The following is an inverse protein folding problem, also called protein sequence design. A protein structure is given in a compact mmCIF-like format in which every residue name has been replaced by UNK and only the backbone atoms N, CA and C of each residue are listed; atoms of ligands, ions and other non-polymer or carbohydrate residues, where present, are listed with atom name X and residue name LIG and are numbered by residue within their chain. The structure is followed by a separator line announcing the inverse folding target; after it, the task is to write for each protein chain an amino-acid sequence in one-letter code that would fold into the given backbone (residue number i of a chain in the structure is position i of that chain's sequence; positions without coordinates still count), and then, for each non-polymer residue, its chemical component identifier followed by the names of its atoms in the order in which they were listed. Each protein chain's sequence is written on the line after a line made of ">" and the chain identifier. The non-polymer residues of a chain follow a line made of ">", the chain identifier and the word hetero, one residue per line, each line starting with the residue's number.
data_IF_097401711732
#
_entry.id   IF_097401711732
#
_cell.length_a   1.000
_cell.length_b   1.000
_cell.length_c   1.000
_cell.angle_alpha   90.00
_cell.angle_beta   90.00
_cell.angle_gamma   90.00
#
_symmetry.space_group_name_H-M   'P 1'
#
loop_
_entity.id
_entity.type
_entity.pdbx_description
1 polymer ?
#
# COMPACT_ATOMS: atom_id res chain seq x y z
N UNK A 1 -22.59 4.92 10.08
CA UNK A 1 -22.00 3.67 11.25
C UNK A 1 -20.57 3.23 10.14
N UNK A 2 -19.45 3.37 10.69
CA UNK A 2 -18.44 3.07 10.05
C UNK A 2 -17.89 1.55 10.71
N UNK A 3 -17.81 0.69 9.11
CA UNK A 3 -17.54 -0.34 8.56
C UNK A 3 -16.30 -1.24 9.69
N UNK A 4 -15.41 -0.19 10.21
CA UNK A 4 -14.58 -0.17 11.09
C UNK A 4 -14.52 -1.38 12.36
N UNK A 5 -15.86 -0.57 13.01
CA UNK A 5 -16.18 -1.11 14.35
C UNK A 5 -16.46 -2.35 14.62
N UNK A 6 -16.98 -2.91 13.02
CA UNK A 6 -17.82 -4.03 12.86
C UNK A 6 -16.48 -5.23 12.17
N UNK A 7 -15.20 -5.13 12.63
CA UNK A 7 -14.13 -6.04 12.33
C UNK A 7 -14.09 -6.81 13.79
N UNK A 8 -13.21 -7.77 12.98
CA UNK A 8 -13.13 -9.33 14.33
C UNK A 8 -11.67 -8.14 14.45
N UNK A 9 -11.01 -8.69 15.67
CA UNK A 9 -9.71 -8.06 15.61
C UNK A 9 -8.67 -8.40 15.25
N UNK A 10 -8.77 -9.74 14.85
CA UNK A 10 -7.60 -10.14 13.77
C UNK A 10 -7.88 -9.75 12.31
N UNK A 11 -9.23 -9.49 11.73
CA UNK A 11 -8.92 -8.53 10.60
C UNK A 11 -8.84 -6.85 10.54
N UNK A 12 -8.90 -6.69 12.12
CA UNK A 12 -8.71 -5.42 12.30
C UNK A 12 -7.40 -4.76 12.21
N UNK A 13 -6.94 -5.65 12.94
CA UNK A 13 -5.55 -6.18 13.26
C UNK A 13 -4.66 -5.96 11.36
N UNK A 14 -5.37 -7.02 11.25
CA UNK A 14 -4.69 -6.92 9.24
C UNK A 14 -4.90 -5.61 8.79
N UNK A 15 -5.58 -5.33 8.04
CA UNK A 15 -6.18 -3.41 8.02
C UNK A 15 -5.65 -3.05 8.10
N UNK A 16 -5.09 -2.78 9.39
CA UNK A 16 -4.25 -2.01 10.24
C UNK A 16 -2.90 -1.67 9.84
N UNK A 17 -2.25 -2.81 9.45
CA UNK A 17 -0.97 -3.55 8.89
C UNK A 17 -1.16 -2.77 7.64
N UNK A 18 -1.81 -3.32 6.45
CA UNK A 18 -2.05 -3.02 5.55
C UNK A 18 -2.00 -1.48 5.02
N UNK A 19 -3.07 -1.11 6.01
CA UNK A 19 -3.01 0.56 5.59
C UNK A 19 -1.77 1.25 6.37
N UNK A 20 -1.30 0.99 7.10
CA UNK A 20 0.54 1.36 7.55
C UNK A 20 1.38 1.26 6.47
N UNK A 21 1.44 0.00 5.97
CA UNK A 21 2.38 -0.44 4.78
C UNK A 21 2.61 0.29 3.58
N UNK A 22 0.97 0.74 3.02
CA UNK A 22 0.66 1.81 2.17
C UNK A 22 1.06 3.23 2.58
N UNK A 23 0.77 3.61 3.97
CA UNK A 23 0.33 4.80 4.16
C UNK A 23 1.50 5.87 4.21
N UNK A 24 2.99 4.81 4.91
CA UNK A 24 4.04 5.11 5.17
C UNK A 24 4.84 4.86 4.23
N UNK A 25 5.04 3.95 2.97
CA UNK A 25 5.43 3.04 2.05
C UNK A 25 6.32 2.21 3.16
N UNK A 26 6.76 1.92 4.48
CA UNK A 26 7.70 1.46 4.90
C UNK A 26 7.69 -0.55 4.90
N UNK A 27 8.55 -1.18 5.07
CA UNK A 27 8.58 -2.41 4.85
C UNK A 27 8.24 -3.50 6.25
N UNK A 28 7.18 -3.93 5.31
CA UNK A 28 6.10 -4.89 6.22
C UNK A 28 7.32 -5.47 7.43
N UNK A 29 8.25 -5.80 7.18
CA UNK A 29 9.02 -6.93 7.94
C UNK A 29 9.86 -5.87 8.63
N UNK A 30 10.31 -5.62 8.43
CA UNK A 30 11.87 -4.30 9.60
C UNK A 30 11.42 -3.44 10.02
N UNK A 31 10.37 -2.30 8.98
CA UNK A 31 10.00 -1.62 9.96
C UNK A 31 8.93 -1.16 10.22
N UNK A 32 7.88 -2.15 9.83
CA UNK A 32 5.95 -1.80 10.33
C UNK A 32 6.20 -3.54 11.09
N UNK A 33 6.95 -4.24 11.03
CA UNK A 33 6.60 -5.99 11.72
C UNK A 33 7.45 -5.63 13.06
N UNK A 34 8.88 -4.48 12.98
CA UNK A 34 9.13 -4.25 14.39
C UNK A 34 8.96 -2.88 15.14
N UNK A 35 7.73 -2.15 14.79
CA UNK A 35 6.75 -1.19 15.55
C UNK A 35 6.84 -1.90 17.33
N UNK A 36 7.00 -1.09 17.98
CA UNK A 36 6.67 -1.88 19.31
C UNK A 36 5.00 -0.33 20.04
N UNK A 37 4.01 -0.90 20.61
CA UNK A 37 2.96 -0.01 21.07
C UNK A 37 3.81 1.56 21.44
N UNK A 38 4.83 1.29 22.06
CA UNK A 38 5.06 2.57 22.52
C UNK A 38 5.75 3.46 21.26
N UNK A 39 5.86 3.13 20.28
CA UNK A 39 6.44 3.81 19.22
C UNK A 39 5.15 4.96 18.74
N UNK A 40 3.65 4.45 19.06
CA UNK A 40 2.83 5.57 18.69
C UNK A 40 2.44 5.76 19.05
N UNK A 41 2.50 7.65 18.88
CA UNK A 41 1.56 8.67 19.59
C UNK A 41 0.54 9.25 18.71
N UNK A 42 -0.98 9.35 19.61
CA UNK A 42 -2.01 9.78 18.84
C UNK A 42 -1.94 10.99 19.46
N UNK A 43 -2.62 12.00 18.45
CA UNK A 43 -2.61 13.49 19.64
C UNK A 43 -3.87 14.00 18.45
N UNK A 44 -4.41 15.33 18.74
CA UNK A 44 -4.90 16.20 17.75
C UNK A 44 -3.67 17.49 17.70
N UNK A 45 -3.73 17.51 16.08
CA UNK A 45 -3.34 18.98 15.98
C UNK A 45 -3.93 20.18 16.49
N UNK A 46 -2.65 21.22 15.88
CA UNK A 46 -2.81 22.27 16.59
C UNK A 46 -4.68 23.10 15.51
N UNK A 47 -5.16 22.06 14.57
CA UNK A 47 -6.61 22.51 14.24
C UNK A 47 -7.66 21.64 14.99
N UNK A 48 -7.13 20.76 15.71
CA UNK A 48 -8.15 19.66 16.43
C UNK A 48 -8.15 18.27 15.87
N UNK A 49 -7.35 17.86 14.64
CA UNK A 49 -7.37 16.97 13.64
C UNK A 49 -6.37 15.63 14.05
N UNK A 50 -7.01 14.40 14.22
CA UNK A 50 -6.36 13.84 15.07
C UNK A 50 -5.03 12.79 13.65
N UNK A 51 -3.79 13.43 14.30
CA UNK A 51 -2.87 12.59 13.90
C UNK A 51 -2.15 11.62 14.42
N UNK A 52 -1.75 10.28 13.78
CA UNK A 52 -0.33 9.53 14.54
C UNK A 52 1.01 9.57 14.02
N UNK A 53 1.30 10.01 14.99
CA UNK A 53 3.08 9.65 14.84
C UNK A 53 3.55 8.33 14.94
N UNK A 54 4.51 8.19 14.88
CA UNK A 54 5.06 6.83 14.28
C UNK A 54 6.02 6.80 13.98
N UNK A 55 7.18 6.47 15.54
CA UNK A 55 8.66 6.20 15.22
C UNK A 55 9.05 5.13 15.21
N UNK A 56 10.15 4.53 14.24
CA UNK A 56 10.67 3.29 14.69
C UNK A 56 12.37 3.26 15.25
N UNK A 57 12.97 2.46 16.06
CA UNK A 57 13.83 2.54 16.98
C UNK A 57 14.83 1.95 16.27
N UNK A 58 14.71 1.18 15.58
CA UNK A 58 15.65 0.31 15.04
C UNK A 58 15.49 0.15 13.44
N UNK A 59 15.51 1.05 12.34
CA UNK A 59 15.08 1.57 11.59
C UNK A 59 16.06 0.66 10.18
N UNK A 60 15.99 -0.66 9.40
CA UNK A 60 16.69 -0.79 8.57
C UNK A 60 17.91 -0.12 7.82
N UNK A 61 17.48 1.56 7.68
CA UNK A 61 18.20 1.85 6.46
C UNK A 61 18.60 3.71 6.91
N UNK A 62 18.13 3.90 7.90
CA UNK A 62 18.30 5.47 8.74
C UNK A 62 18.95 5.02 9.74
N UNK A 63 19.17 6.16 10.32
CA UNK A 63 19.65 6.51 12.02
C UNK A 63 18.17 6.54 12.74
N UNK A 64 17.28 7.59 12.21
CA UNK A 64 15.70 7.37 12.91
C UNK A 64 14.59 7.19 11.81
N UNK A 65 13.55 6.69 11.57
CA UNK A 65 12.62 6.95 10.89
C UNK A 65 11.35 7.47 11.72
N UNK A 66 10.76 8.46 11.47
CA UNK A 66 9.67 8.91 11.79
C UNK A 66 8.77 9.38 10.83
N UNK A 67 7.14 9.41 11.26
CA UNK A 67 6.35 10.01 10.34
C UNK A 67 5.53 10.46 10.79
N UNK A 68 4.67 11.20 10.95
CA UNK A 68 3.09 11.99 10.98
C UNK A 68 2.04 11.59 10.00
N UNK A 69 1.14 10.77 10.80
CA UNK A 69 0.02 10.32 9.50
C UNK A 69 -1.05 11.60 9.78
N UNK A 70 -1.25 12.07 8.93
CA UNK A 70 -2.89 12.94 9.30
C UNK A 70 -4.61 11.81 8.68
N UNK A 71 -5.61 12.32 9.40
CA UNK A 71 -7.10 11.30 9.10
C UNK A 71 -7.21 11.54 7.25
N UNK A 72 -7.52 10.69 6.55
CA UNK A 72 -8.11 10.37 5.52
C UNK A 72 -9.96 11.11 5.29
N UNK A 73 -10.34 11.50 4.18
CA UNK A 73 -11.60 11.28 4.21
C UNK A 73 -12.34 10.05 4.47
N UNK A 74 -11.73 9.45 3.64
CA UNK A 74 -12.84 7.72 3.73
C UNK A 74 -12.04 7.47 4.90
N UNK A 75 -13.09 7.17 6.29
CA UNK A 75 -13.13 6.75 6.95
C UNK A 75 -12.41 5.02 6.86
N UNK A 76 -12.85 4.22 6.10
CA UNK A 76 -13.01 3.53 5.89
C UNK A 76 -11.12 2.57 5.16
N UNK A 77 -10.63 4.00 4.57
CA UNK A 77 -8.97 3.82 3.94
C UNK A 77 -8.45 4.78 4.95
N UNK A 78 -8.66 5.36 6.17
CA UNK A 78 -7.90 6.16 7.13
C UNK A 78 -7.15 4.99 7.67
N UNK A 79 -5.87 5.54 7.89
CA UNK A 79 -4.42 4.82 8.51
C UNK A 79 -5.20 5.07 9.70
N UNK A 80 -4.83 6.27 10.19
CA UNK A 80 -4.94 7.45 11.86
C UNK A 80 -5.93 6.97 12.45
N UNK A 81 -7.52 6.49 11.60
CA UNK A 81 -8.92 5.78 12.32
C UNK A 81 -8.76 4.72 12.74
N UNK A 82 -8.39 3.87 11.42
CA UNK A 82 -8.13 2.40 11.83
C UNK A 82 -7.20 1.78 13.00
N UNK A 83 -6.09 2.68 13.07
CA UNK A 83 -4.93 2.63 13.99
C UNK A 83 -5.20 2.99 15.90
N UNK A 84 -5.92 3.71 15.59
CA UNK A 84 -6.77 4.22 16.95
C UNK A 84 -7.84 2.94 17.14
N UNK A 85 -8.30 2.44 16.22
CA UNK A 85 -9.74 1.80 16.67
C UNK A 85 -9.08 0.42 16.94
N UNK A 86 -7.65 0.27 16.57
CA UNK A 86 -7.00 -0.94 16.61
C UNK A 86 -6.47 -0.95 18.09
N UNK A 87 -5.86 0.22 18.49
CA UNK A 87 -4.98 0.20 19.92
C UNK A 87 -6.24 0.16 20.79
N UNK A 88 -7.56 0.99 20.23
CA UNK A 88 -8.22 0.65 21.40
C UNK A 88 -8.94 -0.13 22.16
N UNK A 89 -9.58 -1.26 21.02
CA UNK A 89 -10.12 -2.72 21.13
C UNK A 89 -9.05 -3.52 21.41
N UNK A 90 -7.76 -2.92 21.42
CA UNK A 90 -6.88 -4.29 22.38
C UNK A 90 -5.83 -4.09 23.21
N UNK A 91 -6.66 -2.23 23.81
CA UNK A 91 -6.12 -2.28 25.00
C UNK A 91 -6.44 -3.53 26.19
N UNK A 92 -7.39 -3.47 26.46
CA UNK A 92 -7.14 -4.94 27.48
C UNK A 92 -6.07 -6.25 27.11
N UNK A 93 -5.59 -6.52 25.71
CA UNK A 93 -4.98 -7.60 25.71
C UNK A 93 -3.07 -6.95 26.07
N UNK A 94 -3.23 -5.59 26.56
CA UNK A 94 -1.74 -5.17 26.46
C UNK A 94 -1.58 -5.39 27.97
N UNK A 95 -2.38 -5.45 29.18
CA UNK A 95 -1.88 -5.20 30.27
C UNK A 95 -0.95 -6.05 31.38
N UNK A 96 -0.25 -7.10 30.49
CA UNK A 96 0.55 -8.27 30.73
C UNK A 96 1.26 -8.52 29.98
N UNK A 97 1.97 -7.64 28.98
CA UNK A 97 2.94 -7.58 28.33
C UNK A 97 4.19 -6.64 28.48
N UNK A 98 5.13 -7.44 27.91
CA UNK A 98 6.58 -5.80 28.55
C UNK A 98 6.40 -4.88 27.57
N UNK A 99 6.99 -3.58 28.52
CA UNK A 99 6.96 -2.06 28.06
C UNK A 99 6.90 -2.26 26.24
N UNK A 100 7.93 -3.13 26.01
CA UNK A 100 8.72 -3.41 24.22
C UNK A 100 8.01 -3.80 24.03
N UNK A 101 6.42 -4.68 24.05
CA UNK A 101 5.91 -5.27 23.30
C UNK A 101 5.96 -5.14 21.71
N UNK A 102 5.95 -5.61 20.46
CA UNK A 102 5.26 -5.27 19.51
C UNK A 102 3.66 -4.39 19.54
N UNK A 103 3.47 -4.10 18.51
CA UNK A 103 1.96 -2.77 18.28
C UNK A 103 1.33 -4.17 17.41
N UNK A 104 1.57 -5.19 17.12
CA UNK A 104 0.23 -6.14 16.53
C UNK A 104 0.61 -7.69 17.49
N UNK A 105 -0.69 -8.32 17.43
CA UNK A 105 -0.69 -9.01 18.77
C UNK A 105 -1.04 -10.60 18.29
N UNK A 106 -0.49 -11.64 18.67
CA UNK A 106 -0.76 -13.37 18.21
C UNK A 106 -2.08 -13.61 19.12
N UNK A 107 -2.78 -14.97 19.01
CA UNK A 107 -3.57 -15.36 19.46
C UNK A 107 -4.61 -14.22 19.73
N UNK A 108 -5.30 -13.05 19.46
CA UNK A 108 -6.11 -11.91 19.53
C UNK A 108 -7.38 -12.81 19.57
N UNK A 109 -8.07 -12.95 20.63
CA UNK A 109 -9.72 -13.54 20.72
C UNK A 109 -9.25 -14.63 20.73
N UNK A 110 -8.81 -15.64 21.41
CA UNK A 110 -8.45 -16.89 21.84
C UNK A 110 -8.67 -17.28 23.24
N UNK A 111 -9.50 -17.75 23.45
CA UNK A 111 -9.97 -18.37 25.23
C UNK A 111 -8.20 -19.42 26.07
N UNK A 112 -8.11 -19.81 24.59
CA UNK A 112 -7.17 -21.00 25.39
C UNK A 112 -5.24 -20.37 25.63
N UNK A 113 -5.14 -18.96 24.99
CA UNK A 113 -4.13 -18.78 24.93
C UNK A 113 -3.81 -17.18 25.31
N UNK A 114 -2.82 -16.87 26.09
CA UNK A 114 -2.68 -15.53 26.38
C UNK A 114 -1.82 -14.74 25.03
N UNK A 115 -2.40 -13.62 24.68
CA UNK A 115 -2.01 -12.68 23.34
C UNK A 115 -0.27 -12.27 23.91
N UNK A 116 0.19 -12.21 23.02
CA UNK A 116 1.79 -11.92 22.99
C UNK A 116 2.03 -11.32 21.49
N UNK A 117 3.73 -10.41 21.80
CA UNK A 117 3.96 -10.14 20.67
C UNK A 117 4.23 -10.82 19.39
N UNK A 118 3.98 -9.86 18.12
CA UNK A 118 3.85 -11.04 16.46
C UNK A 118 5.61 -10.86 16.62
N UNK A 119 5.50 -11.67 15.75
CA UNK A 119 7.20 -11.76 14.88
C UNK A 119 7.48 -10.87 13.64
N UNK A 120 7.88 -10.15 13.53
CA UNK A 120 7.94 -9.43 11.80
C UNK A 120 7.86 -10.73 10.95
N UNK A 121 8.22 -11.50 10.98
CA UNK A 121 7.71 -13.05 9.89
C UNK A 121 6.23 -13.11 9.53
N UNK A 122 5.43 -12.96 10.41
CA UNK A 122 4.37 -13.15 10.60
C UNK A 122 3.64 -12.74 10.13
N UNK A 123 4.07 -10.97 10.48
CA UNK A 123 3.37 -10.37 9.74
C UNK A 123 3.07 -10.40 8.16
N UNK A 124 4.51 -10.65 7.65
CA UNK A 124 4.70 -10.77 6.00
C UNK A 124 3.99 -12.08 5.56
N UNK A 125 3.76 -12.84 6.24
CA UNK A 125 2.97 -14.05 5.68
C UNK A 125 1.16 -13.46 5.87
N UNK A 126 1.26 -12.87 6.99
CA UNK A 126 -0.25 -12.33 6.96
C UNK A 126 -0.55 -11.25 5.56
N UNK A 127 0.15 -10.66 5.42
CA UNK A 127 0.12 -9.55 4.48
C UNK A 127 0.29 -10.87 2.74
N UNK A 128 1.11 -11.54 3.20
CA UNK A 128 1.56 -12.76 1.45
C UNK A 128 -0.58 -13.14 1.36
N UNK A 129 -0.61 -13.88 2.66
CA UNK A 129 -2.08 -14.61 2.53
C UNK A 129 -3.34 -13.70 2.35
N UNK A 130 -3.28 -12.74 2.90
CA UNK A 130 -4.17 -11.72 2.24
C UNK A 130 -3.87 -11.62 0.77
N UNK A 131 -2.66 -10.68 0.12
CA UNK A 131 -2.36 -10.60 -0.82
C UNK A 131 -3.02 -11.82 -1.80
N UNK A 132 -2.68 -12.91 -1.53
CA UNK A 132 -3.18 -14.37 -2.43
C UNK A 132 -4.97 -14.45 -2.43
N UNK A 133 -5.50 -14.42 -1.16
CA UNK A 133 -7.02 -14.27 -0.93
C UNK A 133 -7.49 -13.18 -1.83
N UNK A 134 -7.03 -12.47 -2.31
CA UNK A 134 -7.35 -11.06 -3.26
C UNK A 134 -6.94 -11.36 -4.73
N UNK A 135 -6.37 -12.23 -5.01
CA UNK A 135 -6.29 -13.12 -6.39
C UNK A 135 -4.62 -12.17 -6.90
N UNK A 136 -4.28 -11.54 -6.22
CA UNK A 136 -2.69 -10.87 -6.48
C UNK A 136 -1.71 -12.30 -6.41
N UNK A 137 -1.28 -12.75 -7.49
CA UNK A 137 0.07 -13.26 -7.69
C UNK A 137 1.39 -13.37 -6.55
N UNK A 138 1.11 -13.97 -5.19
CA UNK A 138 2.02 -13.65 -4.57
C UNK A 138 3.64 -14.57 -4.75
N UNK A 139 3.69 -15.80 -6.10
CA UNK A 139 4.70 -15.80 -6.79
C UNK A 139 5.70 -14.62 -7.11
N UNK A 140 5.15 -13.75 -7.52
CA UNK A 140 5.97 -12.78 -8.34
C UNK A 140 5.34 -11.16 -7.41
N UNK A 141 4.61 -11.32 -6.65
CA UNK A 141 4.58 -9.93 -5.89
C UNK A 141 4.71 -10.36 -4.53
N UNK A 142 5.34 -9.73 -3.62
CA UNK A 142 5.80 -10.38 -2.37
C UNK A 142 5.37 -9.11 -1.07
N UNK A 143 5.19 -9.04 0.06
CA UNK A 143 4.37 -8.04 0.82
C UNK A 143 5.33 -6.92 0.79
N UNK A 144 6.43 -6.92 0.43
CA UNK A 144 7.58 -5.68 0.17
C UNK A 144 7.29 -5.14 -1.09
N UNK A 145 6.08 -5.42 -2.49
CA UNK A 145 5.51 -5.07 -2.97
C UNK A 145 4.64 -3.75 -2.67
N UNK A 146 4.26 -3.64 -2.11
CA UNK A 146 2.81 -2.88 -1.58
C UNK A 146 3.99 -1.05 -0.99
N UNK A 147 4.93 -1.54 -0.71
CA UNK A 147 6.05 -0.28 -0.68
C UNK A 147 6.15 0.39 -2.33
N UNK A 148 6.44 -0.35 -3.34
CA UNK A 148 6.56 0.22 -4.73
C UNK A 148 5.25 0.69 -5.65
N UNK A 149 4.27 -0.16 -4.96
CA UNK A 149 3.03 0.27 -5.73
C UNK A 149 2.76 1.49 -5.21
N UNK A 150 2.53 1.75 -3.63
CA UNK A 150 1.74 2.83 -3.15
C UNK A 150 2.83 4.13 -3.31
N UNK A 151 4.09 3.75 -3.01
CA UNK A 151 5.03 5.32 -3.73
C UNK A 151 5.04 5.87 -5.03
N UNK A 152 5.07 4.67 -6.11
CA UNK A 152 4.82 5.05 -7.70
C UNK A 152 3.64 5.37 -8.11
N UNK A 153 2.39 5.21 -7.40
CA UNK A 153 1.09 5.56 -7.59
C UNK A 153 1.25 7.30 -6.65
N UNK A 154 1.71 7.66 -5.95
CA UNK A 154 1.96 8.61 -5.94
C UNK A 154 2.65 9.12 -6.43
N UNK A 155 3.69 9.01 -7.24
CA UNK A 155 4.31 9.73 -8.39
C UNK A 155 3.43 9.76 -9.46
N UNK A 156 2.43 8.95 -10.11
CA UNK A 156 1.78 8.65 -11.09
C UNK A 156 0.28 10.23 -10.60
N UNK A 157 0.42 10.27 -9.45
CA UNK A 157 -0.35 11.01 -9.20
C UNK A 157 0.01 12.74 -8.67
N UNK A 158 1.24 13.11 -9.46
CA UNK A 158 1.88 14.59 -9.35
C UNK A 158 2.78 14.18 -8.27
N UNK A 159 2.82 13.95 -7.08
CA UNK A 159 3.50 14.18 -5.86
C UNK A 159 5.27 13.82 -6.89
N UNK A 160 5.74 14.90 -6.46
CA UNK A 160 7.50 14.61 -7.01
C UNK A 160 7.98 13.46 -6.14
N UNK A 161 9.17 13.18 -6.70
CA UNK A 161 9.95 12.11 -6.24
C UNK A 161 10.90 12.17 -4.95
N UNK A 162 11.15 13.84 -4.74
CA UNK A 162 11.87 14.21 -3.12
C UNK A 162 10.68 14.17 -2.68
N UNK A 163 9.14 14.72 -2.80
CA UNK A 163 8.37 14.51 -1.84
C UNK A 163 8.08 12.93 -1.03
N UNK A 164 8.22 11.89 -2.12
CA UNK A 164 7.85 10.80 -1.84
C UNK A 164 9.00 10.03 -1.09
N UNK A 165 10.15 10.40 -0.83
CA UNK A 165 11.51 10.42 -0.75
C UNK A 165 11.69 10.43 1.08
N UNK A 166 11.28 11.67 0.79
CA UNK A 166 10.93 12.55 2.66
C UNK A 166 9.72 11.95 3.08
N UNK A 167 8.38 12.00 2.49
CA UNK A 167 7.80 11.23 3.29
C UNK A 167 8.27 9.90 3.56
N UNK A 168 8.75 8.77 2.74
CA UNK A 168 8.75 7.90 2.93
C UNK A 168 10.29 7.54 4.24
N UNK A 169 11.00 8.85 4.58
CA UNK A 169 12.03 8.62 5.67
C UNK A 169 13.20 7.85 4.56
N UNK A 170 13.49 7.87 3.17
CA UNK A 170 14.13 7.61 2.34
C UNK A 170 15.54 8.87 2.04
N UNK A 171 16.82 8.33 1.81
CA UNK A 171 18.19 9.24 1.40
C UNK A 171 17.64 9.79 0.01
N UNK A 172 17.76 11.38 0.26
CA UNK A 172 17.27 12.17 -0.92
C UNK A 172 18.07 11.66 -1.88
N UNK A 173 19.44 11.81 -1.57
CA UNK A 173 20.35 11.47 -2.73
C UNK A 173 20.20 10.23 -3.09
N UNK A 174 19.47 9.20 -2.64
CA UNK A 174 19.79 7.91 -3.18
C UNK A 174 19.20 7.25 -4.05
N UNK A 175 19.80 6.87 -5.36
CA UNK A 175 18.97 6.74 -6.32
C UNK A 175 18.04 5.16 -6.38
N UNK A 176 17.99 4.40 -5.13
CA UNK A 176 16.94 3.50 -4.77
C UNK A 176 15.62 3.51 -4.97
N UNK A 177 15.08 4.50 -4.55
CA UNK A 177 13.60 4.45 -5.14
C UNK A 177 13.56 4.52 -6.69
N UNK A 178 14.07 4.96 -7.56
CA UNK A 178 13.75 5.12 -9.22
C UNK A 178 14.34 4.05 -9.78
N UNK A 179 15.47 2.93 -8.90
CA UNK A 179 16.03 1.93 -9.87
C UNK A 179 14.96 0.61 -9.40
N UNK A 180 14.25 0.67 -8.15
CA UNK A 180 13.80 -0.79 -7.34
C UNK A 180 12.51 -0.58 -7.04
N UNK A 181 11.85 0.87 -6.89
CA UNK A 181 10.70 0.85 -6.35
C UNK A 181 9.89 1.91 -7.34
N UNK A 182 10.53 2.31 -7.83
CA UNK A 182 9.52 2.87 -8.61
C UNK A 182 9.04 2.19 -10.00
N UNK A 183 7.96 2.19 -10.40
CA UNK A 183 7.76 1.03 -11.56
C UNK A 183 6.36 1.53 -12.13
N UNK A 184 6.68 2.85 -13.01
CA UNK A 184 5.49 3.51 -13.73
C UNK A 184 4.99 2.59 -14.61
N UNK A 185 2.88 2.65 -14.36
CA UNK A 185 2.59 2.05 -15.91
C UNK A 185 3.30 2.50 -16.98
N UNK A 186 3.38 1.74 -17.76
CA UNK A 186 3.54 2.22 -19.33
C UNK A 186 3.00 3.10 -19.71
N UNK A 187 3.34 4.59 -20.40
CA UNK A 187 2.41 4.98 -21.03
C UNK A 187 1.55 4.50 -22.06
N UNK A 188 0.94 3.75 -22.15
CA UNK A 188 0.51 3.31 -23.28
C UNK A 188 -0.30 4.79 -23.62
N UNK A 189 -0.12 5.26 -25.36
CA UNK A 189 -0.50 6.58 -25.99
C UNK A 189 0.61 7.76 -25.41
N UNK A 190 2.31 7.75 -25.39
CA UNK A 190 2.55 9.29 -25.60
C UNK A 190 3.00 9.36 -27.03
N UNK A 191 3.86 8.44 -27.43
CA UNK A 191 4.36 8.06 -28.91
C UNK A 191 3.24 8.45 -29.97
N UNK A 192 1.93 8.27 -29.97
CA UNK A 192 1.18 8.27 -30.82
C UNK A 192 0.71 9.84 -30.80
N UNK A 193 0.55 10.30 -29.77
CA UNK A 193 0.08 12.12 -29.21
C UNK A 193 0.95 12.76 -29.42
N UNK A 194 2.37 12.37 -29.07
CA UNK A 194 3.41 13.44 -29.69
C UNK A 194 3.94 13.14 -31.06
N UNK A 195 3.53 12.09 -31.60
CA UNK A 195 3.96 11.98 -33.36
C UNK A 195 2.71 12.64 -34.21
N UNK A 196 2.03 12.64 -33.24
CA UNK A 196 0.48 13.66 -33.88
C UNK A 196 0.37 14.68 -33.54
N UNK A 197 1.33 15.40 -32.65
CA UNK A 197 1.56 16.93 -32.53
C UNK A 197 2.77 16.91 -33.27
N UNK A 198 3.32 16.34 -33.68
CA UNK A 198 4.72 16.51 -34.35
C UNK A 198 4.50 16.40 -35.66
N UNK A 199 3.83 15.87 -36.25
CA UNK A 199 3.23 15.61 -37.77
C UNK A 199 1.39 15.98 -37.98
N UNK A 200 0.82 17.03 -36.84
CA UNK A 200 -0.42 17.91 -37.47
C UNK A 200 0.03 19.41 -37.98
N UNK A 201 1.42 19.67 -37.53
CA UNK A 201 1.58 21.01 -38.29
C UNK A 201 2.15 21.48 -39.70
N UNK A 202 1.50 20.19 -40.06
CA UNK A 202 2.07 20.40 -41.81
C UNK A 202 0.45 20.29 -42.75
N UNK A 203 -0.09 20.67 -42.52
CA UNK A 203 -0.96 21.96 -43.25
C UNK A 203 -0.57 22.58 -43.90
N UNK A 204 0.27 22.94 -45.51
CA UNK A 204 0.65 23.98 -46.33
C UNK A 204 0.91 22.65 -47.36
N UNK A 205 -0.09 22.37 -48.32
CA UNK A 205 -0.29 22.08 -49.99
C UNK A 205 1.16 22.50 -50.67
N UNK A 206 1.73 20.92 -51.35
CA UNK A 206 2.35 20.58 -51.97
C UNK A 206 1.93 19.42 -52.63
N UNK A 207 1.29 19.29 -53.83
CA UNK A 207 1.08 18.19 -54.47
C UNK A 207 2.06 17.83 -55.40
N UNK A 208 2.28 16.96 -55.27
CA UNK A 208 3.31 15.77 -56.19
C UNK A 208 2.92 14.72 -56.67
N UNK A 209 2.09 13.67 -57.38
CA UNK A 209 2.00 12.47 -57.71
C UNK A 209 3.67 11.65 -58.05
N UNK A 210 3.65 10.38 -56.98
CA UNK A 210 4.29 9.56 -58.32
C UNK A 210 4.17 8.33 -57.22
N UNK A 211 3.28 7.39 -57.64
CA UNK A 211 2.93 6.05 -56.95
C UNK A 211 4.18 5.25 -56.71
N UNK A 212 4.55 4.44 -55.63
CA UNK A 212 5.49 3.73 -55.15
C UNK A 212 4.54 2.78 -54.03
N UNK A 213 4.49 1.45 -54.42
CA UNK A 213 3.76 0.41 -53.59
C UNK A 213 4.37 -0.18 -52.93
N UNK A 214 4.65 0.04 -51.88
CA UNK A 214 5.46 -0.44 -50.44
C UNK A 214 4.64 -1.53 -49.45
N UNK A 215 4.89 -3.10 -49.88
CA UNK A 215 4.32 -3.97 -49.10
C UNK A 215 4.94 -3.84 -47.72
N UNK A 216 3.26 -3.60 -47.28
CA UNK A 216 3.13 -3.94 -45.57
C UNK A 216 3.48 -5.03 -44.88
N UNK A 217 4.85 -5.25 -44.56
CA UNK A 217 5.06 -6.45 -43.29
C UNK A 217 4.87 -6.09 -42.41
N UNK A 218 3.85 -6.73 -41.64
CA UNK A 218 3.08 -6.99 -40.58
C UNK A 218 4.02 -7.68 -39.76
N UNK A 219 5.00 -7.16 -38.67
CA UNK A 219 5.28 -7.98 -38.20
C UNK A 219 4.16 -8.92 -36.99
N UNK A 220 4.06 -10.36 -36.63
CA UNK A 220 2.94 -11.04 -35.95
C UNK A 220 3.40 -10.59 -34.47
N UNK A 221 2.36 -9.54 -34.08
CA UNK A 221 2.54 -9.78 -32.46
C UNK A 221 2.23 -10.85 -31.73
N UNK A 222 3.41 -11.31 -31.80
CA UNK A 222 3.72 -12.46 -30.05
C UNK A 222 3.14 -11.95 -29.42
N UNK A 223 1.79 -12.52 -28.50
CA UNK A 223 1.25 -12.34 -27.20
C UNK A 223 2.35 -11.83 -25.92
N UNK A 224 2.63 -11.03 -26.02
CA UNK A 224 3.46 -10.56 -25.28
C UNK A 224 2.55 -10.68 -23.72
N UNK A 225 2.72 -11.70 -22.60
CA UNK A 225 1.45 -11.55 -21.78
C UNK A 225 1.94 -10.54 -20.95
N UNK A 226 0.47 -9.78 -20.87
CA UNK A 226 0.00 -8.48 -20.14
C UNK A 226 0.35 -9.06 -18.41
N UNK A 227 1.65 -9.33 -17.88
CA UNK A 227 1.51 -9.64 -16.43
C UNK A 227 2.69 -8.56 -15.87
N UNK A 228 2.08 -7.26 -15.77
CA UNK A 228 3.45 -6.18 -15.66
C UNK A 228 3.25 -5.29 -14.10
N UNK A 229 2.94 -5.79 -13.88
CA UNK A 229 2.46 -4.44 -11.96
C UNK A 229 1.39 -4.86 -10.70
N UNK A 230 1.53 -5.09 -9.96
CA UNK A 230 0.68 -4.33 -8.68
C UNK A 230 0.14 -3.52 -8.38
N UNK A 231 -1.19 -3.27 -8.78
CA UNK A 231 -1.51 -1.85 -8.21
C UNK A 231 -2.12 -1.35 -7.07
N UNK A 232 -2.49 -0.05 -6.88
CA UNK A 232 -3.01 0.62 -5.78
C UNK A 232 -4.21 -0.14 -5.58
N UNK A 233 -4.63 0.17 -6.95
CA UNK A 233 -6.31 -0.28 -6.49
C UNK A 233 -6.35 -1.54 -6.06
N UNK A 234 -5.41 -2.43 -6.54
CA UNK A 234 -5.68 -3.87 -6.22
C UNK A 234 -5.65 -3.96 -4.59
N UNK A 235 -4.91 -3.16 -3.73
CA UNK A 235 -4.59 -3.14 -2.57
C UNK A 235 -5.60 -2.60 -1.47
N UNK A 236 -6.37 -1.26 -2.29
CA UNK A 236 -8.02 -0.80 -1.60
C UNK A 236 -8.73 -1.77 -2.09
N UNK A 237 -9.06 -3.00 -3.02
CA UNK A 237 -9.92 -3.37 -3.03
C UNK A 237 -9.54 -4.78 -2.31
N UNK A 238 -8.22 -4.99 -1.90
CA UNK A 238 -8.35 -5.83 -0.73
C UNK A 238 -8.46 -5.39 0.77
N UNK A 239 -8.59 -4.28 0.87
CA UNK A 239 -8.40 -3.21 2.35
C UNK A 239 -10.24 -3.54 2.08
N UNK A 240 -10.90 -3.20 0.90
CA UNK A 240 -12.34 -3.25 0.98
C UNK A 240 -13.07 -4.68 1.33
N UNK A 241 -12.05 -5.45 0.33
CA UNK A 241 -13.09 -6.81 0.56
C UNK A 241 -12.39 -7.40 2.38
N UNK A 242 -11.57 -7.11 2.92
CA UNK A 242 -11.54 -7.50 3.99
C UNK A 242 -12.70 -6.79 5.20
N UNK A 243 -13.31 -5.71 4.38
CA UNK A 243 -14.41 -5.25 5.22
C UNK A 243 -15.28 -5.92 4.99
N UNK A 244 -15.79 -6.56 3.72
CA UNK A 244 -16.62 -7.42 2.86
C UNK A 244 -17.01 -8.60 3.14
N UNK A 245 -16.23 -9.45 3.64
CA UNK A 245 -15.88 -10.80 4.23
C UNK A 245 -16.72 -11.11 5.34
N UNK A 246 -17.40 -10.16 5.66
CA UNK A 246 -18.81 -10.49 7.02
C UNK A 246 -20.14 -10.45 5.96
N UNK A 247 -20.21 -10.21 4.83
CA UNK A 247 -21.70 -10.08 4.94
C UNK A 247 -22.33 -11.70 4.23
N UNK A 248 -21.50 -12.56 3.84
CA UNK A 248 -22.00 -13.40 3.23
C UNK A 248 -21.64 -15.14 4.41
N UNK A 249 -21.03 -14.58 5.42
CA UNK A 249 -21.37 -15.40 6.69
C UNK A 249 -22.50 -15.35 7.07
N UNK A 250 -23.58 -14.55 7.39
CA UNK A 250 -24.57 -13.95 8.00
C UNK A 250 -25.39 -14.45 6.86
N UNK A 251 -25.22 -14.69 5.68
CA UNK A 251 -26.70 -15.54 5.31
C UNK A 251 -26.96 -16.80 5.14
N UNK A 252 -25.46 -17.72 5.83
CA UNK A 252 -25.52 -18.95 5.27
C UNK A 252 -25.67 -20.11 7.32
N UNK A 253 -26.07 -19.11 7.86
CA UNK A 253 -26.49 -19.30 9.09
C UNK A 253 -28.18 -19.03 9.73
N UNK A 254 -28.79 -18.65 8.87
CA UNK A 254 -30.04 -18.86 8.85
C UNK A 254 -30.72 -19.27 8.14
N UNK A 255 -30.37 -20.23 7.19
CA UNK A 255 -31.52 -21.32 6.16
C UNK A 255 -30.90 -22.70 7.09
#
# INVERSE_FOLDING_TARGET
>A
MSPTCNLSLQHLQLKTILLLCMATMWRPRSDIGCLQHRDITINNDHKGEIQATIHTRTPKEAQVKSITLGTYQDQQLCPVQTLQSFLNKTSQFRTNLPEDHALFLTYLEQEDKKSSSVRPSTITNWIKSAMQDAGIDTKHFQAHSIRSASSTKAVELGRSIQDVKKHANWGLNSNTFEKLYYKPSPQVSSSAAINHSIFSSTDNSITLEVGVESTLVFPKKKPVAFFTKMEVKSLILLIIFLDQKRNTSLTLATN
#
